data_IF_285333973986
#
_entry.id   IF_285333973986
#
_cell.length_a   1.000
_cell.length_b   1.000
_cell.length_c   1.000
_cell.angle_alpha   90.00
_cell.angle_beta   90.00
_cell.angle_gamma   90.00
#
_symmetry.space_group_name_H-M   'P 1'
#
loop_
_entity.id
_entity.type
_entity.pdbx_description
1 polymer ?
#
# COMPACT_ATOMS: atom_id res chain seq x y z
N UNK A 1 18.23 0.17 13.79
CA UNK A 1 17.92 -0.33 11.80
C UNK A 1 18.25 0.93 10.90
N UNK A 2 19.38 0.99 9.62
CA UNK A 2 20.16 2.03 9.53
C UNK A 2 19.16 2.11 8.25
N UNK A 3 18.48 0.91 7.57
CA UNK A 3 17.61 1.32 6.16
C UNK A 3 16.89 0.23 6.29
N UNK A 4 15.74 0.22 5.12
CA UNK A 4 14.74 -0.62 5.11
C UNK A 4 14.37 -0.22 4.05
N UNK A 5 14.52 -1.33 2.50
CA UNK A 5 13.95 -1.62 1.30
C UNK A 5 12.83 -2.70 1.17
N UNK A 6 12.08 -2.33 0.86
CA UNK A 6 11.09 -3.11 0.15
C UNK A 6 10.84 -4.00 -1.55
N UNK A 7 10.75 -5.10 -1.68
CA UNK A 7 10.83 -5.56 -3.53
C UNK A 7 9.81 -7.11 -3.45
N UNK A 8 9.11 -7.08 -4.51
CA UNK A 8 8.24 -7.88 -4.62
C UNK A 8 8.72 -9.31 -5.25
N UNK A 9 8.07 -10.06 -4.59
CA UNK A 9 8.62 -11.90 -5.40
C UNK A 9 7.81 -11.70 -6.63
N UNK A 10 7.06 -10.99 -6.88
CA UNK A 10 5.82 -11.92 -7.70
C UNK A 10 4.46 -12.83 -7.12
N UNK A 11 4.86 -13.13 -6.38
CA UNK A 11 3.96 -14.05 -5.37
C UNK A 11 2.97 -13.41 -4.55
N UNK A 12 2.57 -12.18 -4.56
CA UNK A 12 2.24 -11.86 -3.62
C UNK A 12 2.60 -11.65 -2.33
N UNK A 13 3.48 -11.76 -2.07
CA UNK A 13 4.43 -11.43 -1.08
C UNK A 13 5.76 -10.55 -1.45
N UNK A 14 6.71 -9.92 -0.29
CA UNK A 14 7.19 -8.68 -0.47
C UNK A 14 8.46 -9.68 0.28
N UNK A 15 9.74 -8.98 -0.28
CA UNK A 15 11.02 -9.46 0.59
C UNK A 15 11.20 -7.90 1.19
N UNK A 16 11.05 -7.50 2.66
CA UNK A 16 11.80 -6.45 3.36
C UNK A 16 13.06 -6.70 3.62
N UNK A 17 14.13 -6.13 2.96
CA UNK A 17 15.49 -6.01 3.20
C UNK A 17 15.97 -4.88 4.44
N UNK A 18 16.34 -5.40 5.23
CA UNK A 18 16.78 -4.54 6.70
C UNK A 18 18.04 -4.54 6.58
N UNK A 19 19.28 -3.29 6.86
CA UNK A 19 20.61 -3.11 6.93
C UNK A 19 20.30 -2.74 8.82
N UNK A 20 20.95 -3.38 9.49
CA UNK A 20 21.35 -2.67 10.36
C UNK A 20 22.67 -2.67 10.96
N UNK A 21 23.27 -2.13 12.29
CA UNK A 21 24.18 -1.70 12.68
C UNK A 21 24.59 -1.68 14.46
N UNK A 22 24.91 -1.59 14.86
CA UNK A 22 25.53 -1.64 16.16
C UNK A 22 26.30 -2.85 16.86
N UNK A 23 25.67 -3.26 17.74
CA UNK A 23 26.70 -4.64 18.20
C UNK A 23 27.04 -5.26 17.62
N UNK A 24 26.17 -5.72 16.50
CA UNK A 24 26.35 -6.24 15.16
C UNK A 24 26.14 -6.04 13.48
N UNK A 25 26.71 -5.90 13.17
CA UNK A 25 25.79 -5.46 11.57
C UNK A 25 25.78 -6.30 10.33
N UNK A 26 24.66 -6.11 9.74
CA UNK A 26 24.62 -7.31 8.82
C UNK A 26 23.40 -6.63 8.15
N UNK A 27 22.60 -7.70 7.15
CA UNK A 27 21.52 -7.68 6.26
C UNK A 27 20.74 -8.51 6.40
N UNK A 28 19.48 -8.50 6.36
CA UNK A 28 18.38 -9.26 6.99
C UNK A 28 17.38 -9.03 5.54
N UNK A 29 17.17 -10.51 5.11
CA UNK A 29 15.69 -10.04 4.26
C UNK A 29 14.47 -11.35 5.17
N UNK A 30 13.55 -10.02 5.02
CA UNK A 30 12.27 -10.67 5.34
C UNK A 30 11.21 -11.39 4.25
N UNK A 31 10.78 -12.42 4.47
CA UNK A 31 9.69 -12.28 3.75
C UNK A 31 8.08 -12.18 4.41
N UNK A 32 7.13 -11.64 3.43
CA UNK A 32 6.38 -11.23 4.21
C UNK A 32 5.00 -11.18 3.35
N UNK A 33 4.11 -11.17 4.02
CA UNK A 33 2.78 -10.86 2.78
C UNK A 33 1.86 -9.65 3.26
N UNK A 34 1.40 -8.83 2.46
CA UNK A 34 1.05 -7.46 2.92
C UNK A 34 -0.74 -7.82 2.54
N UNK A 35 -1.31 -8.14 3.60
CA UNK A 35 -2.58 -7.18 3.91
C UNK A 35 -3.90 -6.39 4.27
N UNK A 36 -4.66 -5.77 3.79
CA UNK A 36 -5.42 -4.88 3.75
C UNK A 36 -6.50 -5.23 5.16
N UNK A 37 -6.72 -4.47 5.60
CA UNK A 37 -7.44 -4.72 7.45
C UNK A 37 -8.91 -4.02 6.78
N UNK A 38 -9.67 -4.81 6.31
CA UNK A 38 -10.96 -3.10 6.01
C UNK A 38 -11.66 -3.21 7.14
N UNK A 39 -12.15 -3.48 8.42
CA UNK A 39 -12.05 -2.77 9.52
C UNK A 39 -11.42 -1.43 10.22
N UNK A 40 -10.33 -1.44 10.18
CA UNK A 40 -8.84 -1.03 10.76
C UNK A 40 -8.57 0.31 9.50
N UNK A 41 -9.30 -0.06 8.21
CA UNK A 41 -8.58 0.35 6.94
C UNK A 41 -6.51 0.50 7.27
N UNK A 42 -6.33 -0.65 7.77
CA UNK A 42 -4.50 -0.90 8.21
C UNK A 42 -3.95 -1.58 6.98
N UNK A 43 -2.83 -1.51 6.14
CA UNK A 43 -2.05 -2.46 5.57
C UNK A 43 -0.93 -2.83 6.98
N UNK A 44 -1.06 -4.28 6.73
CA UNK A 44 -0.63 -5.16 7.82
C UNK A 44 0.06 -5.93 6.85
N UNK A 45 0.95 -6.65 7.73
CA UNK A 45 2.24 -7.33 7.25
C UNK A 45 1.77 -8.57 7.70
N UNK A 46 1.68 -9.92 7.74
CA UNK A 46 1.17 -11.28 7.79
C UNK A 46 2.60 -12.30 7.44
N UNK A 47 2.63 -13.52 7.66
CA UNK A 47 3.20 -14.51 7.53
C UNK A 47 4.75 -13.83 7.56
N UNK A 48 5.02 -13.10 8.61
CA UNK A 48 6.91 -12.77 8.10
C UNK A 48 7.64 -13.85 9.02
N UNK A 49 8.37 -14.24 7.88
CA UNK A 49 9.84 -15.10 7.74
C UNK A 49 10.91 -14.84 7.38
N UNK A 50 12.03 -15.61 7.73
CA UNK A 50 13.18 -15.06 7.37
C UNK A 50 13.61 -15.80 6.12
N UNK A 51 14.10 -15.47 4.97
CA UNK A 51 14.85 -15.92 3.66
C UNK A 51 15.32 -16.47 3.91
N UNK A 52 15.45 -17.71 3.30
CA UNK A 52 17.44 -19.26 3.72
C UNK A 52 18.28 -18.73 3.57
N UNK A 53 18.45 -17.33 2.57
CA UNK A 53 19.83 -16.74 2.72
C UNK A 53 20.26 -16.34 3.89
N UNK A 54 19.04 -15.20 4.21
CA UNK A 54 19.24 -14.64 5.76
C UNK A 54 19.71 -15.59 6.88
N UNK A 55 19.10 -16.73 7.11
CA UNK A 55 18.92 -17.73 8.08
C UNK A 55 20.43 -18.72 7.82
N UNK A 56 21.43 -18.39 6.42
CA UNK A 56 22.64 -19.67 6.51
C UNK A 56 23.54 -18.01 6.93
N UNK A 57 23.76 -17.27 6.87
CA UNK A 57 24.51 -15.82 6.93
C UNK A 57 24.46 -15.34 8.47
N UNK A 58 22.77 -15.68 9.57
CA UNK A 58 22.73 -15.58 10.49
C UNK A 58 23.32 -16.38 11.69
N UNK A 59 23.51 -17.56 10.96
CA UNK A 59 24.24 -18.86 11.94
C UNK A 59 25.26 -18.85 12.43
N UNK A 60 24.85 -17.63 13.78
CA UNK A 60 26.55 -17.82 14.30
C UNK A 60 26.79 -16.37 15.09
N UNK A 61 25.88 -15.53 14.56
CA UNK A 61 25.85 -14.22 15.55
C UNK A 61 24.42 -13.24 15.64
N UNK A 62 23.50 -13.65 14.79
CA UNK A 62 21.89 -13.15 15.48
C UNK A 62 21.16 -14.50 15.27
N UNK A 63 21.37 -15.69 16.29
CA UNK A 63 20.65 -16.59 16.43
C UNK A 63 19.21 -15.87 17.22
N UNK A 64 19.21 -14.76 17.86
CA UNK A 64 17.99 -13.76 18.63
C UNK A 64 16.99 -13.18 17.64
N UNK A 65 17.61 -12.99 16.27
CA UNK A 65 16.67 -12.51 15.23
C UNK A 65 15.97 -13.66 14.53
N UNK A 66 15.99 -14.97 14.54
CA UNK A 66 14.82 -15.88 14.57
C UNK A 66 14.04 -16.25 15.92
N UNK A 67 13.96 -15.69 16.78
CA UNK A 67 13.52 -15.91 18.21
C UNK A 67 11.41 -15.48 17.44
N UNK A 68 10.80 -16.41 17.67
CA UNK A 68 9.55 -16.03 16.90
C UNK A 68 8.49 -14.94 17.74
N UNK A 69 9.51 -14.13 18.84
CA UNK A 69 9.00 -12.68 19.14
C UNK A 69 8.97 -12.12 18.88
N UNK A 70 10.22 -11.87 17.80
CA UNK A 70 11.03 -10.68 16.78
C UNK A 70 10.04 -11.05 15.75
N UNK A 71 9.85 -11.87 14.83
CA UNK A 71 8.72 -11.85 13.70
C UNK A 71 7.46 -11.66 14.05
N UNK A 72 6.70 -12.04 15.12
CA UNK A 72 5.17 -11.61 15.89
C UNK A 72 5.92 -9.99 16.16
N UNK A 73 6.67 -9.03 16.55
CA UNK A 73 7.04 -7.84 17.10
C UNK A 73 7.13 -7.31 16.12
N UNK A 74 7.55 -7.56 14.78
CA UNK A 74 7.57 -6.96 13.28
C UNK A 74 6.40 -7.06 12.69
N UNK A 75 5.47 -8.20 11.91
CA UNK A 75 4.62 -8.24 12.00
C UNK A 75 3.09 -7.26 12.94
N UNK A 76 3.72 -7.33 14.39
CA UNK A 76 2.34 -6.41 15.29
C UNK A 76 2.87 -4.44 14.67
N UNK A 77 4.18 -4.47 14.68
CA UNK A 77 4.13 -3.03 14.09
C UNK A 77 4.32 -2.91 12.90
N UNK A 78 4.41 -3.71 11.79
CA UNK A 78 3.96 -3.00 10.24
C UNK A 78 2.49 -3.26 9.99
N UNK A 79 2.32 -1.88 11.06
CA UNK A 79 0.60 -1.39 10.36
C UNK A 79 0.98 -0.28 9.95
N UNK A 80 0.53 -0.27 8.76
CA UNK A 80 0.40 1.68 7.99
C UNK A 80 -1.36 1.79 7.94
N UNK A 81 -1.65 3.00 8.21
CA UNK A 81 -2.74 3.07 8.09
C UNK A 81 -3.08 4.00 6.72
N UNK A 82 -4.11 3.66 6.13
CA UNK A 82 -4.73 4.17 5.32
C UNK A 82 -5.81 5.20 4.90
N UNK A 83 -6.49 5.49 6.16
CA UNK A 83 -7.89 6.09 6.19
C UNK A 83 -7.37 7.41 5.64
N UNK A 84 -6.28 8.29 5.85
CA UNK A 84 -6.26 9.49 5.23
C UNK A 84 -5.37 9.44 3.66
N UNK A 85 -5.74 8.51 3.21
CA UNK A 85 -4.85 8.50 1.56
C UNK A 85 -6.32 8.19 1.12
N UNK A 86 -7.19 7.00 1.32
CA UNK A 86 -8.47 7.02 1.31
C UNK A 86 -9.15 8.09 1.15
N UNK A 87 -9.32 8.78 2.02
CA UNK A 87 -10.23 9.91 2.00
C UNK A 87 -9.47 11.50 1.25
N UNK A 88 -8.05 11.08 0.92
CA UNK A 88 -7.52 12.09 0.53
C UNK A 88 -8.04 12.25 -1.41
N UNK A 89 -8.18 10.48 -1.40
CA UNK A 89 -8.57 10.38 -2.89
C UNK A 89 -9.77 10.64 -3.33
N UNK A 90 -10.49 10.54 -2.05
CA UNK A 90 -12.08 10.51 -2.61
C UNK A 90 -12.29 11.87 -2.53
N UNK A 91 -11.88 12.43 -1.83
CA UNK A 91 -11.89 14.25 -2.49
C UNK A 91 -10.82 14.50 -3.62
N UNK A 92 -10.16 14.06 -3.72
CA UNK A 92 -9.49 14.56 -5.27
C UNK A 92 -10.48 14.00 -6.14
N UNK A 93 -10.75 13.09 -6.57
CA UNK A 93 -11.93 12.15 -7.25
C UNK A 93 -12.85 13.33 -7.29
N UNK A 94 -13.66 13.45 -6.16
CA UNK A 94 -14.92 14.29 -6.45
C UNK A 94 -14.78 15.54 -6.49
N UNK A 95 -13.19 16.21 -6.23
CA UNK A 95 -13.20 17.84 -6.99
C UNK A 95 -13.14 17.51 -8.54
N UNK A 96 -12.40 16.09 -8.62
CA UNK A 96 -12.63 16.27 -10.26
C UNK A 96 -13.88 15.83 -11.45
N UNK A 97 -14.80 15.27 -10.54
CA UNK A 97 -15.94 15.27 -10.93
C UNK A 97 -16.81 16.19 -11.02
N UNK A 98 -16.74 17.25 -10.24
CA UNK A 98 -17.28 18.64 -10.27
C UNK A 98 -16.67 19.85 -11.14
N UNK A 99 -16.45 20.01 -12.42
CA UNK A 99 -15.76 20.91 -12.77
C UNK A 99 -16.52 20.96 -14.32
N UNK A 100 -16.35 22.18 -14.37
CA UNK A 100 -16.46 22.76 -16.00
C UNK A 100 -15.43 22.36 -17.40
N UNK A 101 -15.74 21.07 -18.66
CA UNK A 101 -14.79 20.30 -19.01
C UNK A 101 -13.89 21.68 -20.14
N UNK A 102 -15.23 22.24 -20.36
CA UNK A 102 -15.52 22.67 -21.54
C UNK A 102 -16.77 24.19 -21.72
N UNK A 103 -16.60 25.04 -22.12
CA UNK A 103 -17.69 25.81 -22.11
C UNK A 103 -19.02 25.25 -22.84
N UNK A 104 -19.88 25.41 -21.42
CA UNK A 104 -21.24 24.39 -21.56
C UNK A 104 -21.02 23.16 -21.33
N UNK A 105 -20.52 22.24 -21.10
CA UNK A 105 -19.81 20.95 -20.49
C UNK A 105 -19.59 20.83 -19.09
N UNK A 106 -20.70 20.67 -18.74
CA UNK A 106 -20.17 20.34 -16.63
C UNK A 106 -20.29 19.08 -16.58
N UNK A 107 -19.64 18.35 -15.53
CA UNK A 107 -19.74 17.18 -14.77
C UNK A 107 -20.34 17.54 -13.15
N UNK A 108 -21.26 16.85 -12.57
CA UNK A 108 -21.02 16.83 -11.12
C UNK A 108 -21.58 15.26 -10.95
N UNK A 109 -20.65 14.95 -9.58
CA UNK A 109 -20.75 13.62 -8.98
C UNK A 109 -20.25 13.78 -7.80
N UNK A 110 -20.30 12.68 -7.32
CA UNK A 110 -19.82 11.85 -5.80
C UNK A 110 -19.45 10.52 -5.82
N UNK A 111 -18.04 9.78 -5.42
CA UNK A 111 -17.82 8.93 -4.71
C UNK A 111 -18.33 8.42 -3.77
N UNK A 112 -19.22 7.89 -3.19
CA UNK A 112 -20.24 7.38 -2.00
C UNK A 112 -18.94 6.45 -1.11
N UNK A 113 -18.24 6.06 -1.55
CA UNK A 113 -17.77 4.74 -1.21
C UNK A 113 -16.30 4.45 -2.29
N UNK A 114 -15.66 3.69 -1.33
CA UNK A 114 -13.61 3.14 -1.86
C UNK A 114 -13.78 2.23 -1.24
N UNK A 115 -13.71 0.70 -1.72
CA UNK A 115 -13.23 -0.47 -1.32
C UNK A 115 -12.25 -0.87 -1.88
N UNK A 116 -11.32 -1.38 -0.67
CA UNK A 116 -9.72 -1.80 -1.30
C UNK A 116 -10.25 -3.06 -2.03
N UNK A 117 -9.63 -3.13 -2.96
CA UNK A 117 -10.08 -4.77 -3.98
C UNK A 117 -8.55 -5.43 -4.08
N UNK A 118 -8.03 -5.07 -4.04
CA UNK A 118 -6.23 -6.01 -3.95
C UNK A 118 -5.09 -4.87 -3.50
N UNK A 119 -4.34 -5.73 -3.25
CA UNK A 119 -2.81 -4.83 -2.82
C UNK A 119 -2.10 -5.89 -4.20
N UNK A 120 -1.20 -4.84 -4.49
CA UNK A 120 0.14 -5.55 -5.99
C UNK A 120 1.12 -5.12 -5.77
N UNK A 121 1.91 -6.08 -5.22
CA UNK A 121 3.33 -5.70 -4.73
C UNK A 121 4.45 -5.88 -6.40
N UNK A 122 4.94 -4.45 -6.59
CA UNK A 122 5.56 -4.06 -7.46
C UNK A 122 7.03 -4.08 -7.41
N UNK A 123 8.24 -4.16 -7.92
CA UNK A 123 9.34 -4.19 -7.80
C UNK A 123 9.91 -2.74 -7.03
N UNK A 124 9.35 -1.72 -7.58
CA UNK A 124 9.51 -0.61 -6.19
C UNK A 124 8.34 0.19 -5.53
N UNK A 125 7.17 -0.60 -6.18
CA UNK A 125 6.02 -0.08 -5.38
C UNK A 125 4.80 -1.08 -4.96
N UNK A 126 4.06 -0.49 -4.14
CA UNK A 126 2.96 -1.21 -4.05
C UNK A 126 1.40 -0.31 -4.79
N UNK A 127 1.08 -1.57 -5.51
CA UNK A 127 0.08 -1.26 -6.61
C UNK A 127 -1.67 -0.98 -5.33
N UNK A 128 -2.47 -0.40 -5.02
CA UNK A 128 -3.61 -0.26 -4.47
C UNK A 128 -4.65 -0.18 -5.48
N UNK A 129 -5.39 -1.42 -5.54
CA UNK A 129 -6.94 -1.83 -6.72
C UNK A 129 -7.86 -1.27 -5.67
N UNK A 130 -8.71 -0.56 -6.14
CA UNK A 130 -10.25 0.11 -5.24
C UNK A 130 -11.22 0.37 -6.24
N UNK A 131 -12.83 -0.37 -5.98
CA UNK A 131 -13.42 0.00 -6.52
C UNK A 131 -14.40 0.83 -5.87
N UNK A 132 -14.63 1.84 -6.47
CA UNK A 132 -14.85 2.86 -6.23
C UNK A 132 -16.76 2.99 -6.88
N UNK A 133 -17.45 3.43 -5.89
CA UNK A 133 -19.19 3.71 -5.93
C UNK A 133 -19.43 4.53 -5.66
N UNK A 134 -20.27 5.21 -6.72
CA UNK A 134 -20.86 7.13 -6.61
C UNK A 134 -22.02 6.89 -7.22
N UNK A 135 -22.25 8.32 -8.38
CA UNK A 135 -22.95 9.11 -9.18
C UNK A 135 -22.20 9.83 -10.28
N UNK A 136 -22.10 10.08 -11.27
CA UNK A 136 -21.86 11.22 -12.09
C UNK A 136 -23.00 11.54 -13.19
N UNK A 137 -23.26 12.74 -13.15
CA UNK A 137 -24.18 13.24 -13.89
C UNK A 137 -23.42 14.49 -14.91
N UNK A 138 -24.06 14.81 -16.30
CA UNK A 138 -23.05 15.51 -17.53
C UNK A 138 -24.27 16.11 -17.60
N UNK A 139 -23.68 17.80 -17.57
CA UNK A 139 -24.86 18.87 -18.21
C UNK A 139 -24.12 19.22 -19.09
N UNK A 140 -25.26 19.36 -20.28
CA UNK A 140 -24.74 20.32 -21.62
C UNK A 140 -25.52 21.11 -21.97
N UNK A 141 -25.29 22.48 -21.58
CA UNK A 141 -25.89 23.73 -21.78
C UNK A 141 -25.28 24.76 -23.09
N UNK A 142 -25.77 25.11 -24.01
CA UNK A 142 -25.49 26.25 -24.56
C UNK A 142 -24.25 25.82 -25.70
N UNK A 143 -24.67 24.85 -26.04
CA UNK A 143 -23.41 23.91 -27.38
C UNK A 143 -23.71 24.89 -28.37
N UNK A 144 -23.04 25.93 -29.07
CA UNK A 144 -22.86 26.69 -29.98
C UNK A 144 -22.12 25.99 -30.93
N UNK A 145 -23.46 25.24 -32.34
CA UNK A 145 -22.93 24.57 -33.38
C UNK A 145 -22.55 25.50 -34.54
N UNK A 146 -22.19 26.52 -34.04
CA UNK A 146 -22.36 27.54 -35.79
C UNK A 146 -20.59 26.93 -35.83
N UNK A 147 -20.85 26.58 -36.93
CA UNK A 147 -20.05 26.21 -38.46
C UNK A 147 -19.21 27.66 -38.73
#
# INVERSE_FOLDING_TARGET
IDSCRMYSTGNEKIIIKLNFSGTNKGVVYLLAKPVYNEATKTLEVTDVDFDIKSKNVLLGSADWLFDKKITKQISHNAKFNLSGYIDSAKTTINKQLNQEWMKGIRSNGAIKDIKLAGIFPLQQHLVIRSNCNGNLAIKVENIDFSL
#
